data_IF_373824113989
#
_entry.id   IF_373824113989
#
_cell.length_a   1.000
_cell.length_b   1.000
_cell.length_c   1.000
_cell.angle_alpha   90.00
_cell.angle_beta   90.00
_cell.angle_gamma   90.00
#
_symmetry.space_group_name_H-M   'P 1'
#
loop_
_entity.id
_entity.type
_entity.pdbx_description
1 polymer ?
#
# COMPACT_ATOMS: atom_id res chain seq x y z
N UNK A 1 -47.84 5.36 -3.45
CA UNK A 1 -46.80 4.89 -2.57
C UNK A 1 -45.51 5.02 -2.41
N UNK A 2 -44.49 5.88 -2.01
CA UNK A 2 -43.44 6.46 -2.39
C UNK A 2 -42.49 4.73 -2.00
N UNK A 3 -41.80 4.08 -2.84
CA UNK A 3 -40.84 3.23 -2.95
C UNK A 3 -40.10 3.55 -1.77
N UNK A 4 -39.53 2.24 -0.89
CA UNK A 4 -38.75 2.65 0.24
C UNK A 4 -37.89 3.05 0.20
N UNK A 5 -36.86 4.23 0.72
CA UNK A 5 -35.38 4.46 0.03
C UNK A 5 -34.57 3.65 0.80
N UNK A 6 -33.47 2.99 0.15
CA UNK A 6 -32.74 2.39 1.24
C UNK A 6 -31.46 3.14 0.36
N UNK A 7 -29.90 3.19 1.56
CA UNK A 7 -28.91 3.64 0.99
C UNK A 7 -28.12 2.26 -0.17
N UNK A 8 -27.24 2.52 -0.98
CA UNK A 8 -26.53 1.44 -1.61
C UNK A 8 -25.77 0.30 -0.72
N UNK A 9 -25.00 1.07 0.45
CA UNK A 9 -24.67 0.17 1.31
C UNK A 9 -25.40 -0.65 1.79
N UNK A 10 -26.86 -0.51 2.49
CA UNK A 10 -27.56 -0.85 3.04
C UNK A 10 -27.88 -2.09 1.58
N UNK A 11 -28.42 -1.56 0.67
CA UNK A 11 -28.93 -2.55 -0.08
C UNK A 11 -27.70 -3.87 -1.01
N UNK A 12 -26.89 -3.66 -0.76
CA UNK A 12 -25.40 -4.53 -0.52
C UNK A 12 -25.18 -5.31 0.53
N UNK A 13 -25.66 -4.49 1.80
CA UNK A 13 -25.29 -5.92 2.62
C UNK A 13 -26.50 -6.83 2.48
N UNK A 14 -27.64 -6.34 2.48
CA UNK A 14 -29.05 -7.40 2.04
C UNK A 14 -28.75 -8.40 1.59
N UNK A 15 -28.29 -7.79 -0.26
CA UNK A 15 -27.75 -8.70 -1.18
C UNK A 15 -26.37 -9.48 -0.48
N UNK A 16 -25.81 -9.50 0.60
CA UNK A 16 -24.23 -10.39 1.14
C UNK A 16 -25.29 -11.41 1.66
N UNK A 17 -26.40 -10.88 2.73
CA UNK A 17 -27.11 -11.54 4.15
C UNK A 17 -27.80 -12.53 2.92
N UNK A 18 -28.15 -12.51 1.75
CA UNK A 18 -29.39 -13.09 1.01
C UNK A 18 -28.85 -14.00 0.56
N UNK A 19 -27.21 -13.73 -0.21
CA UNK A 19 -26.04 -15.14 -0.56
C UNK A 19 -25.59 -16.33 0.95
N UNK A 20 -26.14 -15.50 2.00
CA UNK A 20 -25.97 -16.50 3.40
C UNK A 20 -24.54 -16.18 4.12
N UNK A 21 -24.39 -14.63 3.49
CA UNK A 21 -23.00 -14.18 4.48
C UNK A 21 -23.64 -13.96 5.63
N UNK A 22 -22.56 -13.84 6.79
CA UNK A 22 -23.13 -13.88 7.97
C UNK A 22 -21.65 -12.83 8.87
N UNK A 23 -20.86 -13.26 8.42
CA UNK A 23 -19.02 -12.53 8.45
C UNK A 23 -18.99 -11.60 7.39
N UNK A 24 -18.26 -10.13 7.41
CA UNK A 24 -17.07 -9.67 6.73
C UNK A 24 -15.81 -9.79 7.15
N UNK A 25 -14.60 -9.96 6.45
CA UNK A 25 -13.40 -9.78 6.98
C UNK A 25 -12.65 -8.40 6.43
N UNK A 26 -11.79 -8.21 7.21
CA UNK A 26 -11.15 -6.95 6.81
C UNK A 26 -10.43 -6.09 7.44
N UNK A 27 -9.76 -5.41 6.96
CA UNK A 27 -8.84 -4.36 7.87
C UNK A 27 -9.77 -3.19 8.39
N UNK A 28 -10.20 -2.18 9.47
CA UNK A 28 -10.59 -0.91 9.21
C UNK A 28 -9.42 -0.25 8.68
N UNK A 29 -9.83 0.59 7.52
CA UNK A 29 -9.12 1.98 7.36
C UNK A 29 -9.41 3.51 7.65
N UNK A 30 -8.95 4.45 7.91
CA UNK A 30 -8.82 5.59 8.03
C UNK A 30 -10.05 6.51 6.80
N UNK A 31 -10.13 6.07 5.82
CA UNK A 31 -10.66 6.87 4.60
C UNK A 31 -12.56 6.24 4.92
N UNK A 32 -12.94 7.54 4.86
CA UNK A 32 -14.35 7.44 4.90
C UNK A 32 -15.40 6.52 4.20
N UNK A 33 -15.17 6.10 2.99
CA UNK A 33 -16.21 4.57 2.28
C UNK A 33 -15.88 3.42 3.74
N UNK A 34 -14.72 2.98 3.90
CA UNK A 34 -14.52 2.12 4.66
C UNK A 34 -15.16 2.44 6.38
N UNK A 35 -15.05 3.75 7.05
CA UNK A 35 -15.44 4.02 7.84
C UNK A 35 -17.12 4.14 7.70
N UNK A 36 -17.54 4.56 7.04
CA UNK A 36 -19.14 4.43 6.78
C UNK A 36 -19.77 3.43 6.58
N UNK A 37 -19.04 2.74 5.81
CA UNK A 37 -19.46 0.96 5.26
C UNK A 37 -19.05 0.07 6.72
N UNK A 38 -18.47 -0.02 6.99
CA UNK A 38 -18.09 -0.43 8.15
C UNK A 38 -18.87 -0.54 9.70
N UNK A 39 -19.80 0.87 10.01
CA UNK A 39 -20.13 1.33 10.84
C UNK A 39 -21.52 0.96 10.10
N UNK A 40 -22.00 0.42 8.58
CA UNK A 40 -23.17 -0.19 8.19
C UNK A 40 -23.23 -1.37 8.62
N UNK A 41 -21.83 -1.96 8.53
CA UNK A 41 -21.96 -3.24 8.69
C UNK A 41 -21.82 -3.98 10.23
N UNK A 42 -21.53 -2.90 11.28
CA UNK A 42 -21.53 -3.40 12.64
C UNK A 42 -23.06 -2.86 12.91
N UNK A 43 -23.85 -1.97 12.27
CA UNK A 43 -25.30 -1.58 12.81
C UNK A 43 -26.18 -2.79 11.79
N UNK A 44 -25.91 -3.38 11.00
CA UNK A 44 -26.07 -4.26 9.91
C UNK A 44 -26.93 -5.80 10.62
N UNK A 45 -28.32 -5.43 10.88
CA UNK A 45 -28.37 -7.23 11.37
C UNK A 45 -28.03 -8.54 10.74
N UNK A 46 -27.75 -9.44 11.19
CA UNK A 46 -27.29 -10.59 10.73
C UNK A 46 -25.81 -10.90 9.96
N UNK A 47 -25.14 -9.26 10.11
CA UNK A 47 -23.48 -9.44 9.48
C UNK A 47 -22.68 -9.66 10.87
N UNK A 48 -21.79 -9.93 10.42
CA UNK A 48 -20.31 -9.49 11.64
C UNK A 48 -19.31 -8.77 11.06
N UNK A 49 -18.56 -7.70 12.09
CA UNK A 49 -17.29 -7.81 11.26
C UNK A 49 -16.30 -8.28 12.20
N UNK A 50 -15.35 -9.18 11.48
CA UNK A 50 -14.44 -10.28 11.21
C UNK A 50 -13.08 -9.71 11.05
N UNK A 51 -12.69 -8.87 12.28
CA UNK A 51 -11.28 -7.92 12.44
C UNK A 51 -10.39 -9.00 12.44
N UNK A 52 -9.43 -8.39 11.55
CA UNK A 52 -8.02 -8.66 11.47
C UNK A 52 -6.67 -8.43 11.31
N UNK A 53 -5.70 -8.63 11.67
CA UNK A 53 -4.28 -8.00 11.79
C UNK A 53 -3.54 -7.16 10.63
N UNK A 54 -4.32 -7.76 9.68
CA UNK A 54 -3.68 -7.31 8.27
C UNK A 54 -4.77 -7.72 7.24
N UNK A 55 -4.61 -6.83 5.99
CA UNK A 55 -5.21 -7.53 4.70
C UNK A 55 -4.88 -8.58 4.03
N UNK A 56 -3.69 -9.33 4.66
CA UNK A 56 -3.45 -11.07 3.67
C UNK A 56 -4.10 -11.35 4.25
N UNK A 57 -3.85 -11.62 5.91
CA UNK A 57 -4.37 -12.94 6.99
C UNK A 57 -6.55 -12.51 6.55
N UNK A 58 -6.68 -11.20 6.65
CA UNK A 58 -8.21 -11.31 6.04
C UNK A 58 -8.42 -11.43 4.88
N UNK A 59 -7.13 -11.38 3.73
CA UNK A 59 -8.12 -12.24 2.43
C UNK A 59 -7.83 -13.81 2.58
N UNK A 60 -7.41 -14.41 3.07
CA UNK A 60 -6.88 -15.90 3.84
C UNK A 60 -8.12 -16.40 4.80
N UNK A 61 -8.82 -15.33 5.57
CA UNK A 61 -10.11 -15.97 6.42
C UNK A 61 -11.09 -15.82 5.27
N UNK A 62 -11.15 -14.88 4.87
CA UNK A 62 -12.28 -14.56 3.62
C UNK A 62 -12.33 -15.77 2.76
N UNK A 63 -11.35 -16.42 2.17
CA UNK A 63 -10.80 -17.67 1.25
C UNK A 63 -11.12 -18.92 2.23
N UNK A 64 -11.00 -19.11 3.32
CA UNK A 64 -11.39 -20.26 4.49
C UNK A 64 -12.66 -20.21 4.53
N UNK A 65 -13.82 -19.27 5.16
CA UNK A 65 -14.74 -18.92 5.28
C UNK A 65 -15.93 -19.13 3.86
N UNK A 66 -15.06 -18.51 2.39
CA UNK A 66 -16.17 -19.01 1.24
C UNK A 66 -15.29 -20.70 1.17
N UNK A 67 -15.22 -21.44 1.71
CA UNK A 67 -14.56 -22.56 1.66
C UNK A 67 -15.58 -23.32 2.07
N UNK A 68 -16.37 -23.08 3.68
CA UNK A 68 -17.04 -23.60 4.38
C UNK A 68 -18.54 -22.91 3.90
N UNK A 69 -18.85 -21.75 3.25
CA UNK A 69 -20.32 -21.39 3.25
C UNK A 69 -20.30 -20.99 1.97
N UNK A 70 -19.60 -21.22 0.76
CA UNK A 70 -19.62 -21.21 -0.58
C UNK A 70 -19.29 -20.23 -1.26
N UNK A 71 -19.34 -19.41 -0.53
CA UNK A 71 -18.59 -17.38 -0.50
C UNK A 71 -18.65 -17.03 0.52
N UNK A 72 -17.21 -15.68 0.23
CA UNK A 72 -16.76 -15.00 1.45
C UNK A 72 -16.56 -13.37 0.86
N UNK A 73 -16.22 -12.61 1.84
CA UNK A 73 -16.33 -10.78 1.12
C UNK A 73 -15.11 -10.88 2.52
N UNK A 74 -14.52 -10.43 1.59
CA UNK A 74 -13.46 -9.12 1.89
C UNK A 74 -13.38 -7.38 1.99
N UNK A 75 -13.27 -6.77 2.70
CA UNK A 75 -13.58 -5.55 3.12
C UNK A 75 -12.14 -4.42 3.15
N UNK A 76 -11.28 -3.85 2.37
CA UNK A 76 -10.30 -3.34 2.46
C UNK A 76 -10.17 -1.80 2.39
N UNK A 77 -8.94 -1.18 2.59
CA UNK A 77 -9.03 0.32 2.43
C UNK A 77 -8.24 0.33 0.89
N UNK A 78 -8.76 1.34 -0.18
CA UNK A 78 -7.76 1.61 -1.29
C UNK A 78 -6.36 1.69 -1.66
N UNK A 79 -5.77 0.96 -1.83
CA UNK A 79 -4.45 1.01 -2.04
C UNK A 79 -3.78 0.37 -1.44
N UNK A 80 -2.87 -0.12 0.13
CA UNK A 80 -2.52 -0.39 0.53
C UNK A 80 -3.36 -1.27 1.25
N UNK A 81 -4.22 -1.86 1.18
CA UNK A 81 -5.65 -2.63 1.76
C UNK A 81 -5.57 -3.42 0.72
N UNK A 82 -5.97 -3.29 -0.47
CA UNK A 82 -6.43 -4.22 -1.49
C UNK A 82 -5.07 -4.82 -1.79
N UNK A 83 -3.52 -4.22 -2.71
CA UNK A 83 -2.77 -4.48 -2.87
C UNK A 83 -2.06 -5.59 -1.73
N UNK A 84 -2.00 -5.43 -0.59
CA UNK A 84 -1.75 -6.57 0.80
C UNK A 84 -2.84 -7.20 0.85
N UNK A 85 -3.97 -7.26 0.01
CA UNK A 85 -4.42 -8.75 0.31
C UNK A 85 -4.81 -9.20 -1.07
N UNK A 86 -3.98 -8.57 -2.35
CA UNK A 86 -3.72 -9.42 -3.23
C UNK A 86 -3.08 -11.21 -3.52
N UNK A 87 -2.28 -11.27 -2.74
CA UNK A 87 -1.74 -12.67 -2.57
C UNK A 87 -3.04 -13.59 -2.65
N UNK A 88 -3.65 -13.51 -1.15
CA UNK A 88 -5.01 -14.11 -0.58
C UNK A 88 -6.20 -14.74 -1.87
N UNK A 89 -6.55 -13.37 -2.69
CA UNK A 89 -7.39 -12.90 -3.19
C UNK A 89 -6.93 -14.05 -4.96
N UNK A 90 -5.74 -13.49 -4.88
CA UNK A 90 -5.04 -14.54 -6.26
C UNK A 90 -4.76 -16.52 -5.84
N UNK A 91 -4.96 -16.53 -4.30
CA UNK A 91 -4.87 -17.85 -4.01
C UNK A 91 -6.55 -18.52 -4.20
N UNK A 92 -7.35 -17.51 -4.08
CA UNK A 92 -8.94 -18.07 -4.14
C UNK A 92 -8.95 -18.13 -5.35
N UNK A 93 -8.47 -17.25 -6.49
CA UNK A 93 -8.74 -17.45 -7.84
C UNK A 93 -8.09 -18.77 -8.46
N UNK A 94 -6.70 -19.11 -7.97
CA UNK A 94 -6.29 -20.34 -8.43
C UNK A 94 -6.85 -21.79 -8.12
N UNK A 95 -7.49 -21.35 -7.01
CA UNK A 95 -8.08 -22.91 -5.97
C UNK A 95 -10.02 -22.56 -6.42
N UNK A 96 -10.53 -21.53 -7.48
CA UNK A 96 -11.89 -21.55 -8.27
C UNK A 96 -13.05 -21.37 -6.33
N UNK A 97 -11.83 -20.51 -5.32
CA UNK A 97 -13.24 -20.16 -3.82
C UNK A 97 -13.55 -18.86 -4.61
N UNK A 98 -15.19 -18.39 -4.16
CA UNK A 98 -15.48 -17.43 -4.52
C UNK A 98 -15.41 -16.14 -3.49
N UNK A 99 -14.52 -15.49 -3.55
CA UNK A 99 -14.58 -14.25 -2.75
C UNK A 99 -14.81 -13.19 -3.39
N UNK A 100 -15.84 -12.41 -2.68
CA UNK A 100 -15.70 -10.66 -3.11
C UNK A 100 -15.15 -9.85 -2.66
N UNK A 101 -14.36 -9.42 -3.11
CA UNK A 101 -13.66 -8.33 -2.18
C UNK A 101 -14.06 -6.97 -2.67
N UNK A 102 -14.30 -6.26 -1.74
CA UNK A 102 -14.67 -4.54 -1.44
C UNK A 102 -14.01 -3.89 -1.57
N UNK A 103 -13.72 -3.10 -2.10
CA UNK A 103 -12.58 -1.97 -1.66
C UNK A 103 -12.89 -0.50 -1.48
N UNK A 104 -13.26 0.01 -0.51
CA UNK A 104 -13.44 1.55 0.04
C UNK A 104 -12.54 2.14 -0.93
N UNK A 105 -12.96 3.22 -1.45
CA UNK A 105 -12.05 4.55 -2.34
C UNK A 105 -12.10 5.38 -1.55
N UNK A 106 -10.81 6.93 -2.25
CA UNK A 106 -11.12 7.85 -1.79
C UNK A 106 -11.86 9.23 -2.52
N UNK A 107 -12.60 9.94 -1.61
CA UNK A 107 -12.51 11.18 -2.51
C UNK A 107 -11.37 11.98 -2.05
N UNK A 108 -10.73 12.55 -3.41
CA UNK A 108 -9.33 12.66 -3.57
C UNK A 108 -9.26 13.95 -2.74
N UNK A 109 -8.13 13.94 -1.75
CA UNK A 109 -7.25 14.94 -1.04
C UNK A 109 -6.01 14.49 -1.18
N UNK A 110 -5.03 15.03 -1.75
CA UNK A 110 -3.53 14.64 -2.54
C UNK A 110 -2.69 14.92 -1.64
N UNK A 111 -2.51 14.31 -0.66
CA UNK A 111 -1.01 14.14 0.30
C UNK A 111 -0.10 13.50 0.32
N UNK A 112 1.08 13.58 0.43
CA UNK A 112 2.36 12.75 0.24
C UNK A 112 2.73 11.87 1.52
N UNK A 113 2.33 10.72 1.70
CA UNK A 113 2.65 9.85 2.24
C UNK A 113 4.09 9.19 2.38
N UNK A 114 4.55 9.14 3.50
CA UNK A 114 6.14 8.46 3.88
C UNK A 114 5.65 7.05 4.64
N UNK A 115 6.32 5.81 4.19
CA UNK A 115 6.67 4.75 4.30
C UNK A 115 7.87 4.22 4.85
N UNK A 116 8.48 3.17 5.94
CA UNK A 116 9.62 3.24 6.09
C UNK A 116 9.45 1.58 6.47
N UNK A 117 10.33 1.25 5.63
CA UNK A 117 10.95 -0.34 6.13
C UNK A 117 12.20 -0.93 6.28
N UNK A 118 12.42 -1.85 6.65
CA UNK A 118 13.71 -2.86 7.36
C UNK A 118 14.12 -3.72 5.54
N UNK A 119 15.51 -3.56 5.10
CA UNK A 119 15.85 -4.28 4.07
C UNK A 119 15.23 -5.49 4.10
N UNK A 120 14.88 -5.95 2.72
CA UNK A 120 14.44 -7.86 2.55
C UNK A 120 13.21 -8.23 2.41
N UNK A 121 12.58 -8.47 3.77
CA UNK A 121 11.18 -9.11 4.20
C UNK A 121 10.61 -7.49 3.99
N UNK A 122 10.79 -6.73 4.64
CA UNK A 122 9.94 -5.40 4.85
C UNK A 122 9.60 -4.89 3.80
N UNK A 123 10.89 -4.41 2.81
CA UNK A 123 10.51 -3.84 1.70
C UNK A 123 9.80 -5.02 0.77
N UNK A 124 10.14 -6.20 0.34
CA UNK A 124 9.57 -7.11 -0.14
C UNK A 124 7.67 -7.17 -0.05
N UNK A 125 7.38 -7.10 1.14
CA UNK A 125 6.06 -7.02 1.78
C UNK A 125 5.20 -5.81 1.32
N UNK A 126 5.70 -4.91 1.24
CA UNK A 126 5.39 -3.08 0.90
C UNK A 126 5.46 -2.99 -0.44
N UNK A 127 5.83 -4.03 -1.27
CA UNK A 127 6.11 -3.79 -2.98
C UNK A 127 4.75 -3.69 -3.98
N UNK A 128 3.93 -4.80 -2.87
CA UNK A 128 2.28 -4.73 -3.70
C UNK A 128 1.54 -3.10 -3.26
N UNK A 129 1.81 -2.92 -2.12
CA UNK A 129 1.43 -1.94 -1.61
C UNK A 129 1.79 -0.31 -2.43
N UNK A 130 2.90 -0.42 -2.42
CA UNK A 130 3.87 0.72 -3.34
C UNK A 130 3.66 0.80 -4.88
N UNK A 131 3.15 -0.77 -5.84
CA UNK A 131 2.87 -1.06 -7.18
C UNK A 131 0.74 0.03 -7.10
N UNK A 132 -0.01 -0.44 -6.68
CA UNK A 132 -0.98 -0.04 -6.32
C UNK A 132 -1.37 1.62 -6.32
N UNK A 133 -0.43 2.07 -5.16
CA UNK A 133 -0.30 3.50 -5.34
C UNK A 133 0.30 3.88 -6.37
N UNK A 134 1.28 3.03 -7.13
CA UNK A 134 1.69 3.50 -8.79
C UNK A 134 0.29 3.27 -9.75
N UNK A 135 -0.25 2.54 -9.44
CA UNK A 135 -1.54 2.91 -10.40
C UNK A 135 -2.88 3.82 -10.26
N UNK A 136 -2.82 3.89 -9.07
CA UNK A 136 -3.71 4.95 -8.06
C UNK A 136 -3.22 6.49 -8.12
N UNK A 137 -2.24 6.33 -8.81
CA UNK A 137 -1.87 8.43 -8.38
C UNK A 137 -1.41 8.45 -7.22
N UNK A 138 -0.82 7.75 -6.32
CA UNK A 138 -0.65 7.98 -5.04
C UNK A 138 0.52 8.57 -4.68
N UNK A 139 1.03 9.91 -4.45
CA UNK A 139 2.04 10.36 -3.81
C UNK A 139 2.59 9.40 -2.54
N UNK A 140 3.69 8.38 -2.44
CA UNK A 140 4.23 7.53 -1.46
C UNK A 140 5.80 7.83 -1.62
N UNK A 141 6.63 7.92 -0.56
CA UNK A 141 7.88 8.05 -0.29
C UNK A 141 8.06 6.36 0.38
N UNK A 142 8.73 5.47 0.24
CA UNK A 142 9.09 4.44 0.09
C UNK A 142 10.34 4.74 1.24
N UNK A 143 11.02 4.42 2.02
CA UNK A 143 12.27 4.92 2.81
C UNK A 143 12.55 3.26 2.82
N UNK A 144 13.56 2.88 2.69
CA UNK A 144 14.32 1.45 3.31
C UNK A 144 15.80 1.54 3.45
N UNK A 145 15.33 1.05 5.38
CA UNK A 145 16.85 1.40 5.73
C UNK A 145 17.62 0.27 5.39
N UNK A 146 18.30 0.50 4.77
CA UNK A 146 19.80 -1.07 3.97
C UNK A 146 21.17 -0.63 4.74
N UNK A 147 21.41 -2.17 4.37
CA UNK A 147 23.00 -3.02 5.27
C UNK A 147 24.25 -1.47 5.26
N UNK A 148 25.13 -1.94 5.87
CA UNK A 148 26.36 -0.52 5.92
C UNK A 148 26.86 -0.45 4.57
N UNK A 149 27.16 0.47 4.09
CA UNK A 149 28.04 0.98 2.84
C UNK A 149 29.51 -0.11 2.81
N UNK A 150 29.88 -0.29 3.62
CA UNK A 150 31.03 -1.29 3.63
C UNK A 150 30.74 -2.95 3.89
N UNK A 151 29.49 -3.26 4.09
CA UNK A 151 29.20 -4.72 3.57
C UNK A 151 28.38 -4.65 2.26
N UNK A 152 28.20 -3.59 1.91
CA UNK A 152 27.77 -4.09 0.65
C UNK A 152 29.22 -3.97 -0.46
N UNK A 153 29.83 -3.10 -0.20
CA UNK A 153 31.28 -2.92 -0.78
C UNK A 153 31.75 -4.31 -0.42
N UNK A 154 31.95 -5.19 -0.10
CA UNK A 154 32.60 -6.19 0.29
C UNK A 154 31.84 -7.58 -0.30
N UNK A 155 30.56 -7.39 -0.83
CA UNK A 155 29.72 -8.32 -1.29
C UNK A 155 29.20 -9.49 -0.21
N UNK A 156 28.95 -9.22 1.00
CA UNK A 156 29.08 -9.58 2.38
C UNK A 156 28.00 -10.95 2.25
N UNK A 157 28.11 -12.26 2.72
CA UNK A 157 27.12 -12.82 2.66
C UNK A 157 26.26 -12.27 4.00
N UNK A 158 24.94 -11.75 4.20
CA UNK A 158 24.50 -11.01 4.95
C UNK A 158 22.87 -12.23 5.17
N UNK A 159 22.37 -12.21 6.20
CA UNK A 159 21.01 -12.10 6.27
C UNK A 159 20.16 -11.70 5.93
N UNK A 160 19.09 -11.74 5.52
CA UNK A 160 17.89 -11.21 4.15
C UNK A 160 18.87 -10.75 3.55
N UNK A 161 19.80 -11.28 2.69
CA UNK A 161 20.22 -10.87 1.70
C UNK A 161 19.95 -11.94 0.42
N UNK A 162 19.91 -12.27 -1.10
CA UNK A 162 20.08 -13.47 -1.86
C UNK A 162 21.18 -14.78 -1.48
N UNK A 163 22.40 -14.05 -0.96
CA UNK A 163 23.15 -14.98 -0.41
C UNK A 163 24.03 -14.74 -1.49
N UNK A 164 23.75 -14.19 -2.83
CA UNK A 164 24.72 -14.12 -4.31
C UNK A 164 25.58 -12.45 -4.31
N UNK A 165 25.33 -11.80 -3.30
CA UNK A 165 26.50 -10.40 -2.73
C UNK A 165 25.85 -9.06 -4.11
N UNK A 166 25.07 -9.12 -4.12
CA UNK A 166 23.86 -8.52 -5.05
C UNK A 166 22.98 -7.70 -3.38
N UNK A 167 23.13 -6.89 -3.55
CA UNK A 167 22.35 -5.99 -2.62
C UNK A 167 21.41 -5.19 -2.84
N UNK A 168 21.26 -4.69 -4.34
CA UNK A 168 20.39 -3.96 -5.23
C UNK A 168 18.98 -4.59 -5.22
N UNK A 169 19.21 -6.32 -5.68
CA UNK A 169 18.22 -7.10 -6.14
C UNK A 169 16.75 -6.90 -5.86
N UNK A 170 16.19 -6.43 -4.48
CA UNK A 170 14.90 -5.95 -3.77
C UNK A 170 14.57 -4.42 -4.53
N UNK A 171 15.66 -3.76 -4.12
CA UNK A 171 15.34 -2.20 -4.76
C UNK A 171 15.49 -1.87 -6.24
N UNK A 172 16.14 -2.92 -7.32
CA UNK A 172 15.80 -2.92 -8.38
C UNK A 172 14.53 -2.87 -8.78
N UNK A 173 14.03 -4.56 -7.89
CA UNK A 173 12.04 -4.51 -8.00
C UNK A 173 11.02 -3.45 -8.19
N UNK A 174 11.67 -2.49 -7.30
CA UNK A 174 11.31 -1.10 -7.23
C UNK A 174 10.73 0.04 -8.77
N UNK A 175 11.72 0.24 -9.49
CA UNK A 175 11.96 0.78 -10.64
C UNK A 175 11.16 0.74 -11.30
N UNK A 176 9.92 -0.59 -11.51
CA UNK A 176 8.27 -0.86 -12.55
C UNK A 176 7.61 -0.36 -11.76
N UNK A 177 7.49 0.00 -10.53
CA UNK A 177 6.55 0.95 -9.40
C UNK A 177 6.73 2.10 -8.88
N UNK A 178 7.78 2.45 -9.63
CA UNK A 178 8.32 4.08 -8.80
C UNK A 178 8.30 4.74 -9.77
N UNK A 179 7.98 6.13 -9.77
CA UNK A 179 7.89 7.10 -10.64
C UNK A 179 10.20 7.75 -10.38
N UNK A 180 10.09 7.55 -9.32
CA UNK A 180 11.39 8.07 -8.62
C UNK A 180 12.22 6.72 -7.97
N UNK A 181 13.59 6.56 -8.24
CA UNK A 181 14.28 5.59 -7.16
C UNK A 181 15.64 5.81 -7.17
N UNK A 182 16.03 5.51 -5.93
CA UNK A 182 17.19 6.12 -5.76
C UNK A 182 18.08 4.99 -4.83
N UNK A 183 19.33 4.59 -4.44
CA UNK A 183 20.07 4.76 -3.50
C UNK A 183 20.59 5.72 -3.37
N UNK A 184 21.16 6.31 -2.00
CA UNK A 184 21.88 7.12 -1.28
C UNK A 184 23.14 6.58 -0.79
N UNK A 185 23.76 7.43 -1.29
CA UNK A 185 25.60 7.85 -1.20
C UNK A 185 25.98 8.99 -0.59
N UNK A 186 27.50 9.04 -0.10
CA UNK A 186 27.84 10.34 0.61
C UNK A 186 27.23 11.64 -0.65
N UNK A 187 27.98 11.07 -1.82
CA UNK A 187 28.05 12.22 -3.22
C UNK A 187 27.10 12.34 -3.68
N UNK A 188 26.22 11.92 -3.83
CA UNK A 188 24.27 11.49 -4.38
C UNK A 188 23.17 12.19 -3.21
N UNK A 189 23.51 12.18 -1.86
CA UNK A 189 22.31 12.54 -0.87
C UNK A 189 21.81 13.44 -1.35
N UNK A 190 22.22 14.60 -1.57
CA UNK A 190 21.13 16.15 -1.30
C UNK A 190 20.71 16.26 -2.98
N UNK A 191 21.33 15.83 -3.95
CA UNK A 191 20.77 15.78 -5.25
C UNK A 191 19.53 14.87 -5.51
N UNK A 192 19.53 13.52 -4.92
CA UNK A 192 18.97 12.45 -5.31
C UNK A 192 17.73 12.66 -3.86
N UNK A 193 17.53 12.85 -2.99
CA UNK A 193 16.77 13.21 -1.79
C UNK A 193 15.49 14.43 -2.87
N UNK A 194 16.18 15.72 -3.17
CA UNK A 194 15.55 16.59 -4.07
C UNK A 194 14.68 16.45 -4.98
N UNK A 195 15.37 15.63 -6.11
CA UNK A 195 14.69 14.87 -7.30
C UNK A 195 13.70 13.89 -6.90
N UNK A 196 14.11 12.89 -5.97
CA UNK A 196 13.23 11.88 -5.56
C UNK A 196 11.50 12.75 -5.00
N UNK A 197 12.00 13.13 -4.27
CA UNK A 197 10.73 14.40 -3.43
C UNK A 197 9.86 14.78 -4.39
N UNK A 198 10.54 15.65 -5.37
CA UNK A 198 10.00 16.38 -6.41
C UNK A 198 9.11 15.29 -7.16
N UNK A 199 9.96 14.53 -7.76
CA UNK A 199 8.74 13.82 -8.51
C UNK A 199 8.06 13.07 -8.09
N UNK A 200 7.95 12.71 -7.05
CA UNK A 200 7.07 11.76 -6.01
C UNK A 200 5.37 12.75 -5.86
N UNK A 201 5.79 13.91 -5.76
CA UNK A 201 4.90 15.45 -5.45
C UNK A 201 4.65 15.57 -6.64
N UNK A 202 5.14 16.04 -7.81
CA UNK A 202 4.35 16.52 -9.15
C UNK A 202 4.16 15.39 -9.93
N UNK A 203 4.60 13.88 -10.38
CA UNK A 203 3.88 13.47 -10.73
C UNK A 203 2.66 12.55 -10.24
N UNK A 204 2.64 12.63 -8.97
CA UNK A 204 1.47 11.86 -7.90
C UNK A 204 1.47 10.41 -8.01
N UNK A 205 3.03 9.86 -7.36
CA UNK A 205 3.46 8.58 -8.02
C UNK A 205 4.48 7.92 -6.43
N UNK A 206 4.56 6.93 -6.24
CA UNK A 206 5.37 6.17 -5.39
C UNK A 206 6.67 6.71 -5.84
N UNK A 207 7.66 6.53 -5.09
CA UNK A 207 9.11 6.98 -5.12
C UNK A 207 10.01 6.15 -4.02
N UNK A 208 10.79 5.50 -3.99
CA UNK A 208 11.53 4.61 -3.41
C UNK A 208 13.03 5.37 -3.07
N UNK A 209 13.45 5.59 -1.58
CA UNK A 209 15.26 5.77 -1.55
C UNK A 209 15.63 4.96 -0.12
N UNK A 210 16.91 4.12 -1.17
CA UNK A 210 17.38 3.04 -0.43
C UNK A 210 18.35 4.09 0.75
N UNK A 211 18.48 3.91 2.30
CA UNK A 211 19.42 5.02 2.80
C UNK A 211 20.40 3.42 3.35
N UNK A 212 21.60 3.61 3.75
CA UNK A 212 22.05 2.68 4.56
C UNK A 212 22.22 3.59 5.82
N UNK A 213 22.49 2.78 6.86
CA UNK A 213 22.28 2.75 7.76
C UNK A 213 23.14 3.64 8.72
N UNK A 214 24.70 3.36 8.05
CA UNK A 214 26.14 4.23 8.34
C UNK A 214 25.76 5.49 7.73
N UNK A 215 25.03 5.66 6.73
CA UNK A 215 24.39 7.30 5.94
C UNK A 215 23.91 8.17 6.94
N UNK A 216 23.07 7.58 7.74
CA UNK A 216 21.70 8.48 8.64
C UNK A 216 22.64 9.47 9.27
N UNK A 217 23.73 8.76 9.53
CA UNK A 217 24.60 9.52 10.78
C UNK A 217 25.34 10.19 10.24
N UNK A 218 26.16 10.50 9.11
CA UNK A 218 26.98 11.17 8.16
C UNK A 218 26.33 12.91 8.02
N UNK A 219 27.41 13.50 8.83
CA UNK A 219 27.16 14.95 8.88
C UNK A 219 27.59 15.24 7.07
N UNK A 220 26.70 15.78 6.39
CA UNK A 220 27.26 16.79 5.22
C UNK A 220 27.10 18.29 5.47
N UNK A 221 27.40 19.24 4.15
CA UNK A 221 27.84 20.26 4.18
C UNK A 221 26.99 20.99 3.75
N UNK A 222 25.40 21.86 4.33
CA UNK A 222 24.31 22.30 3.16
C UNK A 222 24.61 23.64 3.02
N UNK A 223 24.17 24.40 2.26
CA UNK A 223 24.30 25.83 2.04
C UNK A 223 22.73 26.42 2.36
N UNK A 224 22.19 26.48 3.27
CA UNK A 224 20.65 26.79 3.97
C UNK A 224 20.01 27.59 3.26
N UNK A 225 20.79 28.87 1.95
CA UNK A 225 20.05 29.15 1.11
C UNK A 225 19.79 28.04 -0.34
N UNK A 226 20.63 27.12 -0.40
CA UNK A 226 20.21 26.02 -1.31
C UNK A 226 19.19 25.31 -1.10
N UNK A 227 18.07 25.69 0.16
CA UNK A 227 17.41 24.54 0.14
C UNK A 227 15.91 24.88 -0.31
N UNK A 228 15.63 25.06 -1.30
CA UNK A 228 14.61 25.49 -1.87
C UNK A 228 13.00 24.72 -1.53
N UNK A 229 12.35 25.57 -1.00
CA UNK A 229 11.06 24.86 -0.33
C UNK A 229 10.22 23.63 -1.59
N UNK A 230 10.30 22.48 -1.45
CA UNK A 230 10.02 21.74 -2.42
C UNK A 230 8.25 22.16 -2.69
N UNK A 231 8.25 21.91 -4.48
CA UNK A 231 7.30 23.05 -4.93
C UNK A 231 5.83 22.42 -4.36
N UNK A 232 4.93 22.57 -3.53
CA UNK A 232 3.54 21.83 -3.36
C UNK A 232 2.63 22.33 -4.63
N UNK A 233 3.11 22.73 -5.64
CA UNK A 233 2.35 22.95 -6.62
C UNK A 233 1.51 21.37 -7.08
N UNK A 234 0.17 22.03 -6.33
CA UNK A 234 -0.96 20.35 -6.60
C UNK A 234 -1.38 20.60 -8.35
N UNK A 235 -0.86 19.52 -8.98
CA UNK A 235 -1.19 18.70 -10.07
C UNK A 235 -2.68 18.63 -10.26
N UNK A 236 -3.42 19.05 -10.16
CA UNK A 236 -5.07 18.80 -10.33
C UNK A 236 -5.34 17.41 -10.68
N UNK A 237 -6.02 16.40 -10.76
CA UNK A 237 -6.46 14.91 -11.52
C UNK A 237 -6.72 15.80 -12.85
N UNK A 238 -6.37 14.80 -13.73
CA UNK A 238 -7.16 15.00 -15.11
C UNK A 238 -8.35 14.55 -14.91
N UNK A 239 -9.83 15.40 -15.69
CA UNK A 239 -11.11 15.71 -15.06
C UNK A 239 -11.72 14.31 -15.22
N UNK A 240 -10.91 13.36 -15.89
CA UNK A 240 -11.47 12.01 -17.33
C UNK A 240 -11.09 11.15 -16.02
N UNK A 241 -10.75 11.03 -14.95
CA UNK A 241 -10.65 10.08 -13.76
C UNK A 241 -11.92 10.13 -13.25
N UNK A 242 -13.16 8.84 -14.11
CA UNK A 242 -14.53 8.48 -13.68
C UNK A 242 -14.42 6.96 -12.61
#
# INVERSE_FOLDING_TARGET
MSSPKMTIGDYLLQRLKSLGIDIIFGVPGDYNLVYHFLIKIEDFDGIQWGNNCNELNASYAADGYARMRGIGVLVTTFGVGELSAINGIAGSYAEMVSVVHIVGTLMLLMVMLVLVTTFGVGELSALNGIAGSYAEMVSVVHIVGTLPTASQASGAILHHTLGNGDFLVFANMYKEVTIAHTNLTKTNAIEEIDRVLNECLNKSRPAYIGLAVDLSDHEINVDPLSIEPLKRSLVRNPRDVH
#
